data_IF_168431046183
#
_entry.id   IF_168431046183
#
_cell.length_a   1.000
_cell.length_b   1.000
_cell.length_c   1.000
_cell.angle_alpha   90.00
_cell.angle_beta   90.00
_cell.angle_gamma   90.00
#
_symmetry.space_group_name_H-M   'P 1'
#
loop_
_entity.id
_entity.type
_entity.pdbx_description
1 polymer ?
#
# COMPACT_ATOMS: atom_id res chain seq x y z
N UNK A 1 -1.66 -3.28 -17.02
CA UNK A 1 -1.21 -2.86 -15.39
C UNK A 1 -1.99 -2.16 -15.05
N UNK A 2 -2.78 -2.41 -13.60
CA UNK A 2 -2.95 -1.80 -12.26
C UNK A 2 -2.75 -0.92 -11.15
N UNK A 3 -2.63 -0.25 -10.72
CA UNK A 3 -2.64 0.11 -9.66
C UNK A 3 -3.15 -0.25 -8.36
N UNK A 4 -3.00 -0.44 -6.97
CA UNK A 4 -3.06 -0.43 -5.45
C UNK A 4 -2.66 -2.04 -5.42
N UNK A 5 -3.68 -2.73 -6.03
CA UNK A 5 -3.75 -4.43 -5.97
C UNK A 5 -4.60 -4.64 -4.66
N UNK A 6 -5.93 -4.26 -5.10
CA UNK A 6 -6.83 -4.25 -4.17
C UNK A 6 -7.82 -5.52 -4.32
N UNK A 7 -8.70 -6.06 -3.56
CA UNK A 7 -9.30 -7.46 -3.65
C UNK A 7 -9.84 -7.69 -4.91
N UNK A 8 -10.38 -6.94 -5.49
CA UNK A 8 -11.34 -6.71 -7.03
C UNK A 8 -10.57 -7.13 -7.91
N UNK A 9 -8.93 -6.69 -8.08
CA UNK A 9 -7.98 -7.08 -8.55
C UNK A 9 -7.68 -8.45 -8.98
N UNK A 10 -8.25 -9.47 -7.83
CA UNK A 10 -7.99 -10.92 -7.54
C UNK A 10 -9.65 -11.32 -8.20
N UNK A 11 -10.33 -10.82 -8.29
CA UNK A 11 -11.47 -11.71 -8.50
C UNK A 11 -12.21 -11.19 -9.51
N UNK A 12 -11.27 -10.74 -10.34
CA UNK A 12 -11.60 -10.28 -12.01
C UNK A 12 -11.54 -11.43 -12.90
N UNK A 13 -11.84 -12.16 -13.76
CA UNK A 13 -11.35 -12.79 -15.02
C UNK A 13 -10.93 -12.27 -16.13
N UNK A 14 -9.61 -11.94 -16.76
CA UNK A 14 -8.60 -12.73 -16.25
C UNK A 14 -7.95 -12.22 -14.78
N UNK A 15 -7.35 -12.60 -13.54
CA UNK A 15 -6.95 -12.01 -12.74
C UNK A 15 -6.05 -10.63 -13.23
N UNK A 16 -6.03 -9.32 -12.79
CA UNK A 16 -5.35 -8.18 -12.98
C UNK A 16 -4.17 -8.14 -12.76
N UNK A 17 -3.29 -8.32 -13.64
CA UNK A 17 -1.68 -7.97 -13.28
C UNK A 17 -1.48 -6.35 -13.00
N UNK A 18 -1.05 -6.33 -11.21
CA UNK A 18 -1.27 -4.88 -10.74
C UNK A 18 0.45 -4.77 -9.66
N UNK A 19 0.73 -3.30 -10.01
CA UNK A 19 1.44 -3.07 -8.48
C UNK A 19 0.13 -3.13 -7.09
N UNK A 20 1.05 -3.94 -6.38
CA UNK A 20 0.48 -3.92 -4.75
C UNK A 20 1.06 -2.97 -3.95
N UNK A 21 0.06 -2.21 -3.22
CA UNK A 21 0.69 -1.42 -2.03
C UNK A 21 0.53 -1.93 -0.95
N UNK A 22 1.46 -1.87 -0.10
CA UNK A 22 1.24 -2.49 1.26
C UNK A 22 0.63 -1.52 2.39
N UNK A 23 -0.32 -1.71 1.83
CA UNK A 23 -2.05 -0.57 3.12
C UNK A 23 -1.54 -1.30 4.37
N UNK A 24 -1.59 -2.40 4.87
CA UNK A 24 -1.49 -2.70 6.48
C UNK A 24 -0.24 -1.82 7.02
N UNK A 25 1.16 -1.47 6.17
CA UNK A 25 2.36 -1.11 6.22
C UNK A 25 1.95 0.55 6.48
N UNK A 26 1.24 1.29 5.11
CA UNK A 26 0.97 2.55 5.15
C UNK A 26 -0.08 3.11 6.36
N UNK A 27 -1.03 2.28 6.34
CA UNK A 27 -1.47 2.67 7.67
C UNK A 27 -0.85 2.55 9.25
N UNK A 28 -0.33 1.22 9.30
CA UNK A 28 0.57 1.52 10.98
C UNK A 28 1.23 2.79 10.92
N UNK A 29 1.93 3.65 9.68
CA UNK A 29 3.19 4.54 9.50
C UNK A 29 2.12 5.70 9.98
N UNK A 30 0.88 5.86 9.24
CA UNK A 30 0.21 6.90 9.24
C UNK A 30 -0.65 7.03 10.83
N UNK A 31 -1.15 6.16 11.38
CA UNK A 31 -1.37 6.65 12.49
C UNK A 31 -0.31 6.18 13.68
N UNK A 32 0.70 5.51 13.62
CA UNK A 32 2.07 5.61 14.29
C UNK A 32 1.98 7.12 14.73
N UNK A 33 2.48 7.31 13.27
CA UNK A 33 2.76 9.18 12.94
C UNK A 33 1.76 9.86 13.66
N UNK A 34 0.81 9.63 13.47
CA UNK A 34 0.27 10.79 14.38
C UNK A 34 -0.33 11.00 15.39
N UNK A 35 -0.12 9.49 16.17
CA UNK A 35 0.04 9.58 17.67
C UNK A 35 1.41 9.81 18.32
N UNK A 36 2.16 9.65 17.54
CA UNK A 36 3.72 10.50 18.11
C UNK A 36 3.75 12.00 17.68
N UNK A 37 3.02 12.26 17.18
CA UNK A 37 3.04 13.81 16.71
C UNK A 37 2.29 14.24 17.82
N UNK A 38 0.67 13.93 18.35
CA UNK A 38 -0.01 14.25 19.45
C UNK A 38 0.81 13.89 20.96
N UNK A 39 1.48 13.12 20.86
CA UNK A 39 2.38 12.80 22.10
C UNK A 39 3.83 14.12 21.83
N UNK A 40 3.84 14.88 21.23
CA UNK A 40 4.94 16.18 20.71
C UNK A 40 6.16 14.82 20.53
N UNK A 41 6.53 13.84 20.07
CA UNK A 41 7.05 13.83 19.64
C UNK A 41 7.39 13.77 18.09
N UNK A 42 8.97 14.04 17.89
CA UNK A 42 9.32 14.32 16.10
C UNK A 42 9.25 13.26 15.18
N UNK A 43 8.39 13.05 14.05
CA UNK A 43 8.32 12.58 12.73
C UNK A 43 9.30 12.57 11.96
N UNK A 44 9.40 11.55 10.99
CA UNK A 44 10.06 11.76 9.93
C UNK A 44 9.37 12.79 8.89
N UNK A 45 9.84 13.52 7.85
CA UNK A 45 9.00 14.34 6.65
C UNK A 45 8.30 13.13 5.85
N UNK A 46 9.29 12.00 5.67
CA UNK A 46 9.62 11.13 4.38
C UNK A 46 9.45 9.96 5.25
N UNK A 47 8.22 9.16 4.84
CA UNK A 47 9.05 7.20 4.75
C UNK A 47 8.73 6.66 3.15
N UNK A 48 9.31 5.86 2.84
CA UNK A 48 9.27 5.20 1.72
C UNK A 48 8.39 3.47 1.92
N UNK A 49 7.56 2.87 1.19
CA UNK A 49 6.80 1.98 1.65
C UNK A 49 7.31 1.25 0.23
N UNK A 50 7.76 -0.08 0.11
CA UNK A 50 8.32 -1.03 -1.07
C UNK A 50 6.89 -1.30 -1.57
N UNK A 51 6.85 -1.47 -2.97
CA UNK A 51 5.41 -2.08 -3.63
C UNK A 51 5.98 -3.40 -4.07
N UNK A 52 4.86 -4.22 -4.44
CA UNK A 52 5.62 -5.65 -5.39
C UNK A 52 4.52 -5.78 -6.86
N UNK A 53 4.74 -6.87 -7.11
CA UNK A 53 3.91 -6.61 -8.24
C UNK A 53 3.27 -8.01 -8.48
N UNK A 54 1.65 -8.07 -8.58
CA UNK A 54 1.01 -8.78 -8.21
C UNK A 54 0.72 -9.03 -10.23
N UNK A 55 0.80 -10.44 -10.75
CA UNK A 55 1.43 -11.12 -12.16
C UNK A 55 -0.34 -11.74 -12.11
N UNK A 56 -1.12 -11.08 -13.15
CA UNK A 56 -2.18 -11.60 -13.88
C UNK A 56 -2.53 -12.32 -15.25
N UNK A 57 -3.72 -12.35 -15.56
CA UNK A 57 -3.44 -12.76 -16.89
C UNK A 57 -3.97 -11.65 -18.18
N UNK A 58 -3.43 -10.21 -17.26
CA UNK A 58 -3.66 -9.06 -18.25
C UNK A 58 -2.17 -8.47 -18.37
N UNK A 59 -1.65 -7.68 -19.66
CA UNK A 59 -1.07 -6.69 -19.62
C UNK A 59 -0.13 -6.43 -18.60
#
# INVERSE_FOLDING_TARGET
>A
IGFDGIEITRMSDPIITTIVQDIPTLSRICVTSMIDLLNGKKVKPKYMVDVSMQKGGTV
#
